data_IF_869084577358
#
_entry.id   IF_869084577358
#
_cell.length_a   1.000
_cell.length_b   1.000
_cell.length_c   1.000
_cell.angle_alpha   90.00
_cell.angle_beta   90.00
_cell.angle_gamma   90.00
#
_symmetry.space_group_name_H-M   'P 1'
#
loop_
_entity.id
_entity.type
_entity.pdbx_description
1 polymer ?
#
# COMPACT_ATOMS: atom_id res chain seq x y z
N UNK A 1 18.49 49.28 -14.84
CA UNK A 1 16.90 48.93 -14.36
C UNK A 1 16.87 47.89 -14.13
N UNK A 2 15.68 47.72 -12.83
CA UNK A 2 15.25 46.28 -12.61
C UNK A 2 13.82 46.05 -13.64
N UNK A 3 14.58 44.72 -13.88
CA UNK A 3 12.87 44.45 -14.72
C UNK A 3 12.16 43.39 -13.65
N UNK A 4 11.01 44.24 -13.34
CA UNK A 4 9.82 43.45 -12.19
C UNK A 4 9.22 42.39 -13.59
N UNK A 5 9.67 41.07 -13.66
CA UNK A 5 9.05 40.61 -13.92
C UNK A 5 8.35 39.84 -13.28
N UNK A 6 6.75 39.30 -13.31
CA UNK A 6 6.14 38.88 -12.50
C UNK A 6 6.10 37.40 -12.87
N UNK A 7 6.32 36.56 -12.73
CA UNK A 7 6.43 34.89 -12.74
C UNK A 7 4.51 34.59 -11.85
N UNK A 8 3.71 33.76 -12.90
CA UNK A 8 2.88 33.90 -12.75
C UNK A 8 2.09 31.81 -12.76
N UNK A 9 2.03 31.57 -11.98
CA UNK A 9 1.09 30.18 -12.15
C UNK A 9 -0.66 30.06 -12.82
N UNK A 10 -0.66 30.08 -14.27
CA UNK A 10 -1.90 30.18 -14.55
C UNK A 10 -2.40 28.69 -15.17
N UNK A 11 -3.81 28.20 -14.39
CA UNK A 11 -4.39 26.89 -15.04
C UNK A 11 -2.96 25.98 -14.69
N UNK A 12 -2.61 25.77 -13.79
CA UNK A 12 -1.26 24.65 -13.73
C UNK A 12 -2.08 23.54 -12.85
N UNK A 13 -2.08 22.59 -12.54
CA UNK A 13 -3.16 21.33 -12.21
C UNK A 13 -1.84 19.86 -11.83
N UNK A 14 -1.65 19.87 -10.08
CA UNK A 14 -1.14 19.02 -9.76
C UNK A 14 -1.56 18.32 -8.95
N UNK A 15 -1.33 16.47 -9.38
CA UNK A 15 -2.26 15.73 -8.91
C UNK A 15 -1.41 14.37 -8.50
N UNK A 16 -1.63 14.28 -6.85
CA UNK A 16 -1.12 13.34 -6.67
C UNK A 16 -1.88 12.18 -6.63
N UNK A 17 -1.08 10.80 -7.21
CA UNK A 17 -2.21 9.61 -6.96
C UNK A 17 -1.96 8.89 -5.66
N UNK A 18 -3.00 7.92 -5.14
CA UNK A 18 -2.72 6.64 -4.64
C UNK A 18 -1.60 5.86 -5.53
N UNK A 19 -1.01 4.90 -4.18
CA UNK A 19 0.08 4.17 -4.78
C UNK A 19 -0.98 2.50 -4.57
N UNK A 20 -0.66 1.58 -4.91
CA UNK A 20 -1.35 0.34 -5.14
C UNK A 20 -1.16 0.02 -4.17
N UNK A 21 -2.29 -1.15 -3.93
CA UNK A 21 -2.94 -2.35 -2.47
C UNK A 21 -1.62 -3.11 -2.72
N UNK A 22 -1.75 -4.03 -0.95
CA UNK A 22 -0.86 -4.92 -0.79
C UNK A 22 -1.13 -5.91 -1.58
N UNK A 23 0.21 -6.98 -1.79
CA UNK A 23 -0.14 -8.19 -2.55
C UNK A 23 -0.72 -8.95 -1.56
N UNK A 24 -1.61 -9.67 -2.28
CA UNK A 24 -1.87 -11.11 -1.24
C UNK A 24 -0.97 -12.28 -0.74
N UNK A 25 -0.73 -12.57 0.21
CA UNK A 25 0.13 -13.85 0.90
C UNK A 25 -0.20 -15.42 0.08
N UNK A 26 0.66 -16.04 -0.01
CA UNK A 26 0.22 -17.06 -0.71
C UNK A 26 -0.51 -18.35 0.39
N UNK A 27 -1.22 -19.03 -0.30
CA UNK A 27 -2.34 -20.42 0.55
C UNK A 27 -0.74 -20.98 1.21
N UNK A 28 -1.29 -21.38 2.16
CA UNK A 28 -0.53 -22.70 3.62
C UNK A 28 -0.66 -24.01 2.67
N UNK A 29 0.76 -24.27 2.59
CA UNK A 29 0.60 -26.00 2.04
C UNK A 29 -0.60 -26.89 2.55
N UNK A 30 -1.17 -27.89 1.56
CA UNK A 30 -1.84 -29.21 2.19
C UNK A 30 -1.23 -29.63 2.78
N UNK A 31 -1.82 -30.24 4.00
CA UNK A 31 -1.47 -31.35 5.33
C UNK A 31 -0.90 -32.42 4.45
N UNK A 32 0.33 -32.80 4.82
CA UNK A 32 1.02 -34.57 3.92
C UNK A 32 0.10 -35.29 4.63
N UNK A 33 -0.19 -36.81 4.00
CA UNK A 33 -0.86 -38.03 3.72
C UNK A 33 -0.03 -38.45 5.02
N UNK A 34 -0.86 -39.09 5.91
CA UNK A 34 -0.57 -39.63 7.25
C UNK A 34 0.32 -41.20 7.31
N UNK A 35 1.52 -41.41 8.25
CA UNK A 35 2.03 -42.45 7.53
C UNK A 35 0.85 -43.80 7.69
N UNK A 36 1.43 -44.81 6.67
CA UNK A 36 1.01 -46.02 6.76
C UNK A 36 1.55 -46.75 7.97
N UNK A 37 0.62 -47.50 8.56
CA UNK A 37 0.81 -48.72 9.63
C UNK A 37 2.03 -49.87 9.27
N UNK A 38 2.80 -50.27 10.15
CA UNK A 38 3.43 -51.12 9.99
C UNK A 38 2.59 -52.85 9.92
N UNK A 39 3.18 -53.53 9.18
CA UNK A 39 2.71 -55.31 8.73
C UNK A 39 2.09 -55.66 10.19
N UNK A 40 0.93 -55.65 10.91
CA UNK A 40 -0.13 -56.15 11.96
C UNK A 40 -0.95 -56.95 11.63
N UNK A 41 -1.23 -58.16 12.28
CA UNK A 41 -2.48 -58.72 11.97
C UNK A 41 -3.45 -58.11 12.90
N UNK A 42 -4.45 -57.39 12.74
CA UNK A 42 -5.75 -57.09 13.92
C UNK A 42 -6.23 -55.49 12.95
N UNK A 43 -7.09 -54.84 13.67
CA UNK A 43 -7.50 -53.61 13.30
C UNK A 43 -6.69 -52.50 13.80
N UNK A 44 -5.58 -52.01 13.04
CA UNK A 44 -5.27 -50.98 13.31
C UNK A 44 -5.50 -49.52 12.67
N UNK A 45 -6.09 -48.51 13.42
CA UNK A 45 -6.10 -47.36 12.59
C UNK A 45 -5.15 -46.54 11.74
N UNK A 46 -5.50 -46.05 10.45
CA UNK A 46 -3.99 -45.20 9.77
C UNK A 46 -3.83 -44.42 10.84
N UNK A 47 -2.42 -43.94 10.91
CA UNK A 47 -1.69 -42.54 11.15
C UNK A 47 -2.76 -41.37 10.52
N UNK A 48 -3.45 -40.55 11.49
CA UNK A 48 -3.92 -39.29 11.07
C UNK A 48 -2.72 -38.46 10.38
N UNK A 49 -3.54 -37.69 9.04
CA UNK A 49 -3.10 -36.83 7.96
C UNK A 49 -2.08 -35.49 9.17
N UNK A 50 -0.95 -35.09 8.43
CA UNK A 50 -0.42 -34.18 8.75
C UNK A 50 -1.16 -32.68 8.81
N UNK A 51 -1.14 -31.75 10.38
CA UNK A 51 -2.02 -30.60 9.93
C UNK A 51 -1.45 -29.80 8.47
N UNK A 52 -2.53 -28.93 8.44
CA UNK A 52 -2.13 -27.81 7.20
C UNK A 52 -0.98 -27.06 7.52
N UNK A 53 -0.34 -26.53 6.99
CA UNK A 53 1.23 -25.25 7.40
C UNK A 53 0.41 -24.11 7.00
N UNK A 54 0.86 -23.31 7.67
CA UNK A 54 0.64 -21.73 8.13
C UNK A 54 0.49 -20.87 6.59
N UNK A 55 -0.60 -20.12 6.79
CA UNK A 55 -0.60 -19.66 5.62
C UNK A 55 0.15 -18.29 5.62
N UNK A 56 0.93 -17.58 4.54
CA UNK A 56 1.65 -16.34 4.76
C UNK A 56 0.77 -15.03 4.54
N UNK A 57 1.48 -14.27 5.10
CA UNK A 57 1.22 -12.83 5.38
C UNK A 57 1.15 -12.08 4.25
N UNK A 58 -0.27 -11.08 3.84
CA UNK A 58 -0.58 -10.27 3.39
C UNK A 58 1.00 -9.14 3.70
N UNK A 59 1.14 -8.08 1.81
CA UNK A 59 1.94 -7.36 1.86
C UNK A 59 1.17 -5.91 2.01
N UNK A 60 2.10 -5.14 2.59
CA UNK A 60 1.75 -3.61 3.04
C UNK A 60 1.07 -2.77 1.99
N UNK A 61 0.24 -1.99 2.33
CA UNK A 61 -0.67 -1.20 1.20
C UNK A 61 0.03 0.19 0.86
N UNK A 62 0.50 0.68 -0.29
CA UNK A 62 1.47 1.44 -0.50
C UNK A 62 1.20 2.97 0.32
N UNK A 63 2.31 3.72 0.67
CA UNK A 63 2.08 4.81 1.06
C UNK A 63 1.35 5.91 -0.21
N UNK A 64 0.35 6.69 -0.22
CA UNK A 64 0.20 7.82 -0.70
C UNK A 64 0.23 9.07 -0.60
N UNK A 65 0.63 10.26 -1.33
CA UNK A 65 0.57 11.44 -0.90
C UNK A 65 1.27 12.51 -1.61
N UNK A 66 1.09 14.03 -1.31
CA UNK A 66 1.77 15.12 -2.28
C UNK A 66 2.98 14.83 -1.31
N UNK A 67 3.77 15.18 -2.42
CA UNK A 67 5.29 15.62 -1.85
C UNK A 67 5.97 16.55 -3.62
N UNK A 68 5.36 17.61 -3.75
CA UNK A 68 5.08 18.71 -4.72
C UNK A 68 5.47 20.11 -4.16
N UNK A 69 6.39 20.47 -3.73
CA UNK A 69 6.67 21.72 -3.78
C UNK A 69 6.73 22.93 -5.08
N UNK A 70 6.57 24.19 -4.99
CA UNK A 70 6.83 25.08 -5.89
C UNK A 70 8.41 26.01 -5.44
N UNK A 71 9.43 25.49 -5.96
CA UNK A 71 10.39 26.42 -5.72
C UNK A 71 10.73 27.65 -6.66
N UNK A 72 11.69 28.47 -5.81
CA UNK A 72 11.59 29.81 -7.12
C UNK A 72 12.72 30.09 -6.51
N UNK A 73 13.58 31.05 -6.85
CA UNK A 73 14.57 31.60 -6.58
C UNK A 73 14.25 33.22 -6.46
N UNK A 74 14.77 33.71 -5.84
CA UNK A 74 14.21 35.61 -5.28
C UNK A 74 13.46 35.84 -4.07
N UNK A 75 13.11 36.57 -3.70
CA UNK A 75 12.28 36.91 -2.62
C UNK A 75 10.91 37.38 -2.79
N UNK A 76 10.63 36.95 -4.00
CA UNK A 76 9.11 36.76 -3.82
C UNK A 76 8.36 35.57 -4.61
N UNK A 77 7.92 35.28 -4.06
CA UNK A 77 6.53 33.86 -4.24
C UNK A 77 6.22 34.29 -5.66
N UNK A 78 5.85 33.01 -6.77
CA UNK A 78 5.33 33.44 -7.78
C UNK A 78 3.47 33.53 -7.03
N UNK A 79 2.56 34.31 -7.99
CA UNK A 79 1.30 34.08 -7.77
C UNK A 79 1.17 33.30 -8.48
N UNK A 80 -0.54 32.81 -7.74
CA UNK A 80 -1.43 31.43 -8.01
C UNK A 80 -2.54 31.92 -8.52
N UNK A 81 -2.75 31.43 -9.54
CA UNK A 81 -4.29 32.43 -10.19
C UNK A 81 -5.51 30.88 -9.15
N UNK A 82 -6.75 31.31 -9.14
CA UNK A 82 -7.54 30.98 -8.19
C UNK A 82 -8.10 29.39 -8.74
N UNK A 83 -7.18 29.25 -10.51
CA UNK A 83 -7.87 27.83 -11.27
C UNK A 83 -6.12 26.70 -10.88
N UNK A 84 -5.87 27.48 -10.55
CA UNK A 84 -4.30 26.47 -10.27
C UNK A 84 -4.72 25.63 -9.22
N UNK A 85 -5.11 24.22 -9.30
CA UNK A 85 -5.48 23.28 -8.36
C UNK A 85 -4.24 22.11 -8.28
N UNK A 86 -4.14 22.11 -6.93
CA UNK A 86 -3.34 21.04 -6.15
C UNK A 86 -4.07 19.75 -5.70
N UNK A 87 -4.50 18.67 -6.36
CA UNK A 87 -5.51 17.43 -5.89
C UNK A 87 -4.63 16.71 -5.32
N UNK A 88 -4.93 16.12 -4.02
CA UNK A 88 -4.66 15.41 -3.10
C UNK A 88 -5.54 14.28 -2.75
N UNK A 89 -5.17 12.84 -2.49
CA UNK A 89 -5.80 12.10 -2.35
C UNK A 89 -6.69 12.27 -0.82
N UNK A 90 -7.79 12.20 -0.83
CA UNK A 90 -8.38 12.45 0.28
C UNK A 90 -9.42 10.97 1.28
N UNK A 91 -8.63 10.80 1.98
CA UNK A 91 -9.48 9.38 2.71
C UNK A 91 -8.38 8.46 3.23
N UNK A 92 -8.91 7.56 3.50
CA UNK A 92 -8.03 5.87 3.74
C UNK A 92 -6.55 5.36 2.54
N UNK A 93 -5.65 5.63 3.14
CA UNK A 93 -4.46 4.66 2.16
C UNK A 93 -5.16 3.56 1.49
N UNK A 94 -4.28 2.90 0.67
CA UNK A 94 -4.68 1.82 0.18
C UNK A 94 -4.81 0.76 0.91
N UNK A 95 -5.47 0.19 0.27
CA UNK A 95 -5.86 -1.50 1.86
C UNK A 95 -4.53 -2.52 1.45
N UNK A 96 -3.79 -3.03 2.63
CA UNK A 96 -3.04 -4.01 3.05
C UNK A 96 -3.82 -5.30 2.17
N UNK A 97 -2.73 -6.17 1.71
CA UNK A 97 -3.29 -7.35 1.14
C UNK A 97 -3.45 -8.59 2.31
N UNK A 98 -4.60 -9.34 1.77
CA UNK A 98 -4.90 -10.74 2.61
C UNK A 98 -3.87 -10.94 2.89
N UNK A 99 -4.16 -12.13 3.49
CA UNK A 99 -2.76 -13.45 4.07
C UNK A 99 -3.62 -14.39 3.06
N UNK A 100 -2.83 -15.64 3.20
CA UNK A 100 -3.66 -16.73 2.24
C UNK A 100 -4.29 -17.15 2.28
N UNK A 101 -5.36 -17.33 3.74
CA UNK A 101 -6.55 -17.85 4.05
C UNK A 101 -7.49 -16.62 4.72
N UNK A 102 -7.34 -15.44 4.62
CA UNK A 102 -8.21 -14.30 4.79
C UNK A 102 -7.12 -13.52 5.70
N UNK A 103 -8.16 -12.38 6.51
CA UNK A 103 -7.73 -11.46 6.83
C UNK A 103 -7.27 -11.29 8.53
N UNK A 104 -6.92 -12.66 8.57
CA UNK A 104 -6.10 -12.58 10.21
C UNK A 104 -4.41 -12.25 9.95
N UNK A 105 -3.99 -12.28 8.60
CA UNK A 105 -2.54 -11.92 8.79
C UNK A 105 -2.39 -10.72 7.79
N UNK A 106 -3.69 -10.16 7.60
CA UNK A 106 -3.63 -8.91 6.62
C UNK A 106 -2.40 -7.53 7.02
N UNK A 107 -2.39 -7.50 5.74
CA UNK A 107 -1.10 -6.57 5.71
C UNK A 107 -1.74 -5.28 5.94
N UNK A 108 -0.74 -4.20 6.78
CA UNK A 108 -1.08 -2.93 7.07
C UNK A 108 -1.89 -2.19 5.80
N UNK A 109 -2.37 -1.75 6.43
CA UNK A 109 -3.36 -0.38 5.28
C UNK A 109 -2.02 0.83 5.23
N UNK A 110 -2.08 1.46 3.58
CA UNK A 110 -1.33 2.41 3.62
C UNK A 110 -1.82 3.74 4.33
N UNK A 111 -1.06 4.66 4.01
CA UNK A 111 -1.28 5.85 4.58
C UNK A 111 -0.85 6.73 3.58
N UNK A 112 -2.00 7.99 3.68
CA UNK A 112 -1.70 9.29 3.22
C UNK A 112 -1.13 10.25 3.76
N UNK A 113 -0.41 11.42 3.45
CA UNK A 113 0.26 12.42 3.81
C UNK A 113 -0.99 13.74 3.62
N UNK A 114 -2.01 14.23 4.94
CA UNK A 114 -2.42 14.98 5.05
C UNK A 114 -1.88 16.37 5.32
N UNK A 115 -0.96 16.88 4.95
CA UNK A 115 -0.19 17.88 5.63
C UNK A 115 0.75 18.31 4.16
N UNK A 116 0.37 19.04 3.81
CA UNK A 116 1.51 19.72 2.29
C UNK A 116 2.04 20.60 2.96
N UNK A 117 3.71 20.37 3.33
CA UNK A 117 4.27 21.39 3.91
C UNK A 117 5.07 22.21 2.37
N UNK A 118 4.36 23.22 2.49
CA UNK A 118 4.91 24.25 1.77
C UNK A 118 6.08 25.16 2.15
N UNK A 119 7.40 24.78 2.22
CA UNK A 119 8.53 25.71 2.22
C UNK A 119 9.18 26.67 1.43
#
# INVERSE_FOLDING_TARGET
MSFSSTVALEATELVAKVAKPGGVGGKGQIGQAGGFRGNGSGGACQGGNGAKGGDGGGGGGGAGGIAAGIAWAGGKEPTKDATTKITRPTGAGPAGGEGGAGASNKGVDGVHADVFEVK
#
